data_IF_063808372577
#
_entry.id   IF_063808372577
#
_cell.length_a   1.000
_cell.length_b   1.000
_cell.length_c   1.000
_cell.angle_alpha   90.00
_cell.angle_beta   90.00
_cell.angle_gamma   90.00
#
_symmetry.space_group_name_H-M   'P 1'
#
loop_
_entity.id
_entity.type
_entity.pdbx_description
1 polymer ?
#
# COMPACT_ATOMS: atom_id res chain seq x y z
N UNK A 1 -21.95 -11.00 -12.77
CA UNK A 1 -22.33 -9.93 -12.89
C UNK A 1 -22.40 -9.02 -14.24
N UNK A 2 -23.58 -7.99 -13.75
CA UNK A 2 -23.75 -7.89 -15.05
C UNK A 2 -23.02 -6.78 -15.48
N UNK A 3 -22.60 -5.73 -16.64
CA UNK A 3 -21.36 -5.07 -16.89
C UNK A 3 -22.00 -3.18 -16.45
N UNK A 4 -23.46 -3.20 -16.58
CA UNK A 4 -24.08 -2.24 -16.00
C UNK A 4 -23.95 -2.15 -14.83
N UNK A 5 -24.23 -2.84 -13.61
CA UNK A 5 -23.86 -3.44 -12.18
C UNK A 5 -23.09 -2.89 -11.91
N UNK A 6 -21.78 -3.49 -12.74
CA UNK A 6 -20.23 -3.28 -12.21
C UNK A 6 -19.71 -1.61 -12.26
N UNK A 7 -20.23 -1.10 -13.58
CA UNK A 7 -19.95 -0.05 -13.73
C UNK A 7 -20.81 1.24 -12.48
N UNK A 8 -21.53 0.61 -12.03
CA UNK A 8 -22.27 1.69 -10.84
C UNK A 8 -21.76 1.51 -9.57
N UNK A 9 -21.43 0.32 -9.46
CA UNK A 9 -20.02 0.16 -8.37
C UNK A 9 -18.97 1.10 -8.45
N UNK A 10 -18.49 1.24 -9.18
CA UNK A 10 -17.42 1.66 -9.39
C UNK A 10 -17.82 3.17 -9.73
N UNK A 11 -18.69 4.04 -9.43
CA UNK A 11 -18.88 5.17 -9.56
C UNK A 11 -19.17 5.51 -8.20
N UNK A 12 -20.33 4.93 -7.71
CA UNK A 12 -20.97 4.81 -6.40
C UNK A 12 -18.96 5.17 -5.31
N UNK A 13 -18.36 3.93 -5.81
CA UNK A 13 -17.12 3.74 -4.64
C UNK A 13 -16.01 5.48 -5.00
N UNK A 14 -16.28 5.72 -6.34
CA UNK A 14 -15.28 7.11 -6.48
C UNK A 14 -15.91 8.12 -5.90
N UNK A 15 -17.59 8.10 -6.00
CA UNK A 15 -17.94 9.23 -4.94
C UNK A 15 -17.65 9.11 -3.68
N UNK A 16 -17.52 8.11 -3.25
CA UNK A 16 -17.32 7.55 -1.51
C UNK A 16 -15.84 8.32 -1.57
N UNK A 17 -14.55 7.59 -2.45
CA UNK A 17 -13.45 8.85 -2.14
C UNK A 17 -13.41 10.04 -2.59
N UNK A 18 -13.99 10.33 -3.03
CA UNK A 18 -14.10 11.90 -3.00
C UNK A 18 -14.71 12.63 -1.98
N UNK A 19 -16.07 11.69 -1.44
CA UNK A 19 -16.29 12.32 -0.19
C UNK A 19 -14.75 12.36 1.29
N UNK A 20 -14.33 11.52 1.09
CA UNK A 20 -13.24 10.94 2.27
C UNK A 20 -12.10 12.09 2.02
N UNK A 21 -12.15 12.47 1.16
CA UNK A 21 -11.16 13.43 0.58
C UNK A 21 -11.42 14.61 0.98
N UNK A 22 -12.47 15.54 0.45
CA UNK A 22 -13.06 16.85 1.04
C UNK A 22 -13.58 16.47 2.45
N UNK A 23 -13.59 15.56 3.05
CA UNK A 23 -12.97 15.45 4.17
C UNK A 23 -12.76 16.54 5.41
N UNK A 24 -11.41 16.94 4.45
CA UNK A 24 -10.07 17.42 5.22
C UNK A 24 -9.59 16.37 5.66
N UNK A 25 -9.67 15.60 6.26
CA UNK A 25 -9.11 14.38 7.33
C UNK A 25 -7.56 14.36 6.78
N UNK A 26 -6.70 14.74 7.41
CA UNK A 26 -5.14 13.73 7.28
C UNK A 26 -4.55 13.35 6.70
N UNK A 27 -5.48 12.37 7.61
CA UNK A 27 -5.40 10.40 6.81
C UNK A 27 -5.73 10.19 5.26
N UNK A 28 -6.76 11.47 4.60
CA UNK A 28 -7.34 10.78 3.06
C UNK A 28 -6.56 11.90 2.38
N UNK A 29 -5.81 12.63 3.00
CA UNK A 29 -4.64 13.95 1.94
C UNK A 29 -4.24 13.42 0.83
N UNK A 30 -3.42 12.09 1.26
CA UNK A 30 -2.64 11.18 0.13
C UNK A 30 -3.33 10.07 -0.71
N UNK A 31 -4.46 9.67 -0.23
CA UNK A 31 -5.24 9.08 -1.02
C UNK A 31 -5.58 9.07 -2.61
N UNK A 32 -5.87 10.23 -3.56
CA UNK A 32 -6.23 9.93 -4.52
C UNK A 32 -4.51 9.92 -5.32
N UNK A 33 -3.52 9.98 -4.62
CA UNK A 33 -1.90 9.76 -5.14
C UNK A 33 -1.77 7.78 -4.87
N UNK A 34 -2.37 7.85 -4.10
CA UNK A 34 -2.00 5.84 -3.86
C UNK A 34 -3.29 5.87 -4.31
N UNK A 35 -4.89 5.77 -4.89
CA UNK A 35 -5.33 5.01 -5.98
C UNK A 35 -4.86 4.90 -7.40
N UNK A 36 -4.26 6.56 -7.50
CA UNK A 36 -3.94 6.55 -9.31
C UNK A 36 -2.69 5.90 -9.13
N UNK A 37 -1.63 5.48 -7.89
CA UNK A 37 -0.50 4.37 -7.77
C UNK A 37 -0.74 3.21 -8.38
N UNK A 38 -1.83 2.52 -7.56
CA UNK A 38 -2.73 1.28 -7.24
C UNK A 38 -3.17 0.72 -8.69
N UNK A 39 -4.11 1.92 -9.38
CA UNK A 39 -4.64 1.63 -10.65
C UNK A 39 -3.82 1.56 -11.87
N UNK A 40 -2.04 2.47 -11.43
CA UNK A 40 -1.43 2.41 -12.50
C UNK A 40 -0.59 0.61 -12.65
N UNK A 41 -0.05 0.25 -11.14
CA UNK A 41 0.15 -1.03 -11.27
C UNK A 41 -0.43 -2.04 -11.71
N UNK A 42 -1.71 -2.05 -11.18
CA UNK A 42 -2.58 -3.29 -11.81
C UNK A 42 -3.22 -2.70 -13.32
N UNK A 43 -2.57 -1.69 -14.14
CA UNK A 43 -2.98 -1.36 -15.75
C UNK A 43 -1.77 -2.21 -15.96
N UNK A 44 -0.35 -2.08 -15.61
CA UNK A 44 0.76 -2.58 -15.81
C UNK A 44 1.09 -4.31 -15.86
N UNK A 45 0.27 -4.77 -14.55
CA UNK A 45 0.26 -6.03 -14.29
C UNK A 45 -1.04 -6.63 -15.76
N UNK A 46 -1.98 -5.87 -15.66
CA UNK A 46 -3.11 -6.50 -17.32
C UNK A 46 -2.12 -6.08 -18.40
N UNK A 47 -0.99 -5.44 -19.03
CA UNK A 47 -0.23 -4.99 -19.94
C UNK A 47 0.73 -6.48 -20.27
N UNK A 48 1.29 -7.03 -18.60
CA UNK A 48 2.49 -7.82 -18.89
C UNK A 48 3.50 -7.28 -18.68
N UNK A 49 3.42 -6.28 -18.01
CA UNK A 49 4.47 -4.91 -17.69
C UNK A 49 4.77 -5.13 -16.47
N UNK A 50 5.17 -6.22 -15.94
CA UNK A 50 5.76 -7.15 -14.62
C UNK A 50 7.13 -6.75 -14.67
N UNK A 51 7.91 -6.42 -13.98
CA UNK A 51 9.19 -6.38 -13.93
C UNK A 51 9.51 -8.37 -13.58
N UNK A 52 10.51 -8.76 -14.53
CA UNK A 52 10.54 -10.48 -15.03
C UNK A 52 11.79 -11.19 -14.01
N UNK A 53 11.73 -9.85 -13.38
CA UNK A 53 12.89 -10.07 -12.11
C UNK A 53 13.00 -9.06 -10.70
N UNK A 54 13.07 -9.59 -9.62
CA UNK A 54 12.93 -8.78 -8.61
C UNK A 54 14.15 -8.68 -7.44
N UNK A 55 14.19 -7.69 -7.00
CA UNK A 55 15.50 -7.13 -5.92
C UNK A 55 15.31 -8.56 -4.92
N UNK A 56 16.58 -9.62 -5.08
CA UNK A 56 17.03 -10.26 -4.03
C UNK A 56 17.73 -9.71 -2.74
N UNK A 57 16.50 -10.03 -1.32
CA UNK A 57 17.22 -9.16 -0.60
C UNK A 57 17.26 -9.79 0.99
N UNK A 58 18.54 -9.80 1.61
CA UNK A 58 19.11 -10.53 2.98
C UNK A 58 18.14 -10.64 3.92
N UNK A 59 17.44 -11.90 4.58
CA UNK A 59 17.05 -11.71 6.01
C UNK A 59 17.95 -10.41 6.76
N UNK A 60 16.85 -9.68 7.55
CA UNK A 60 17.65 -8.52 8.32
C UNK A 60 17.65 -7.18 7.87
N UNK A 61 17.95 -7.25 6.13
CA UNK A 61 18.23 -5.98 5.78
C UNK A 61 16.68 -4.97 5.51
N UNK A 62 17.40 -3.77 6.10
CA UNK A 62 15.90 -2.69 6.10
C UNK A 62 15.69 -1.94 4.86
N UNK A 63 14.69 -2.37 4.37
CA UNK A 63 14.16 -1.46 3.53
C UNK A 63 12.90 -0.55 3.62
N UNK A 64 12.80 0.52 2.73
CA UNK A 64 11.78 1.38 2.22
C UNK A 64 10.69 1.15 1.85
N UNK A 65 9.27 1.12 2.06
CA UNK A 65 7.75 0.69 2.00
C UNK A 65 6.50 1.62 1.89
N UNK A 66 6.42 1.71 0.98
CA UNK A 66 5.16 2.10 1.21
C UNK A 66 3.73 1.22 1.33
N UNK A 67 3.33 1.80 2.48
CA UNK A 67 2.27 0.76 3.16
C UNK A 67 0.24 1.71 3.13
N UNK A 68 0.62 2.67 1.84
CA UNK A 68 -1.01 3.33 1.20
C UNK A 68 -1.48 4.26 2.30
N UNK A 69 -2.83 3.78 2.30
CA UNK A 69 -3.51 4.28 2.64
C UNK A 69 -4.42 3.15 3.75
N UNK A 70 -4.10 3.46 5.37
CA UNK A 70 -4.40 2.76 5.92
C UNK A 70 -5.89 2.05 6.32
N UNK A 71 -6.17 1.23 6.81
CA UNK A 71 -7.83 0.86 7.42
C UNK A 71 -7.77 0.53 8.97
N UNK A 72 -7.99 1.23 9.68
CA UNK A 72 -8.42 1.18 11.22
C UNK A 72 -7.24 1.83 11.73
N UNK A 73 -6.06 0.87 12.39
CA UNK A 73 -5.10 1.42 13.01
C UNK A 73 -3.41 0.75 12.65
N UNK A 74 -3.97 0.58 11.26
CA UNK A 74 -2.68 0.09 10.49
C UNK A 74 -1.72 1.20 9.95
N UNK A 75 -0.51 0.64 9.93
CA UNK A 75 0.47 2.11 9.32
C UNK A 75 0.05 2.08 8.07
N UNK A 76 0.42 3.52 7.84
CA UNK A 76 0.11 3.83 6.38
C UNK A 76 1.45 4.73 6.07
N UNK A 77 1.21 4.79 4.63
CA UNK A 77 2.73 5.49 4.17
C UNK A 77 4.04 4.99 4.29
N UNK A 78 4.86 5.90 3.81
CA UNK A 78 5.90 5.25 3.79
C UNK A 78 7.08 5.01 5.03
N UNK A 79 7.41 3.75 5.34
CA UNK A 79 7.94 3.24 6.63
C UNK A 79 9.29 2.32 6.16
N UNK A 80 10.11 2.69 6.83
CA UNK A 80 11.60 1.67 6.57
C UNK A 80 10.66 0.41 7.34
N UNK A 81 11.06 -0.88 6.81
CA UNK A 81 10.70 -1.74 7.47
C UNK A 81 11.69 -3.43 7.15
N UNK A 82 11.99 -4.35 8.13
CA UNK A 82 12.92 -5.10 8.19
C UNK A 82 12.39 -6.45 7.12
N UNK A 83 13.43 -6.96 6.89
CA UNK A 83 12.96 -8.37 5.85
C UNK A 83 12.95 -9.73 6.46
N UNK A 84 12.20 -10.11 6.65
CA UNK A 84 12.36 -11.93 7.78
C UNK A 84 12.12 -12.94 6.46
N UNK A 85 11.98 -12.73 5.28
CA UNK A 85 12.01 -13.91 4.07
C UNK A 85 13.70 -14.92 4.50
N UNK A 86 13.40 -16.18 4.58
CA UNK A 86 14.65 -16.71 4.77
C UNK A 86 14.91 -17.28 3.79
N UNK A 87 14.53 -17.09 2.63
CA UNK A 87 15.16 -17.57 1.18
C UNK A 87 14.37 -16.90 0.25
N UNK A 88 14.95 -15.56 0.38
CA UNK A 88 14.26 -14.79 -1.02
C UNK A 88 15.20 -15.25 -2.61
N UNK A 89 14.75 -15.09 -3.28
CA UNK A 89 14.89 -14.78 -4.91
C UNK A 89 14.79 -14.05 -5.75
N UNK A 90 15.33 -13.63 -6.65
CA UNK A 90 14.90 -13.11 -8.03
C UNK A 90 13.25 -13.13 -8.95
N UNK A 91 12.79 -14.60 -8.70
CA UNK A 91 11.62 -15.05 -8.76
C UNK A 91 10.21 -14.72 -7.73
N UNK A 92 10.98 -14.39 -6.63
CA UNK A 92 9.84 -13.70 -5.87
C UNK A 92 9.09 -12.67 -5.95
N UNK A 93 7.75 -12.49 -5.63
CA UNK A 93 7.27 -11.48 -6.01
C UNK A 93 6.77 -10.80 -4.48
N UNK A 94 7.27 -11.57 -3.20
CA UNK A 94 6.62 -11.37 -2.38
C UNK A 94 7.32 -10.99 -0.66
N UNK A 95 7.45 -10.08 -0.05
CA UNK A 95 8.10 -10.01 0.86
C UNK A 95 7.73 -9.90 2.26
N UNK A 96 8.15 -10.79 3.11
CA UNK A 96 7.93 -10.41 4.24
C UNK A 96 7.92 -9.57 5.76
N UNK A 97 8.07 -8.89 6.06
CA UNK A 97 8.66 -7.72 6.43
C UNK A 97 7.63 -7.03 7.98
N UNK A 98 8.22 -6.53 8.95
CA UNK A 98 8.27 -5.89 10.14
C UNK A 98 8.15 -4.80 9.54
N UNK A 99 7.46 -3.48 9.90
CA UNK A 99 7.78 -2.23 9.55
C UNK A 99 8.27 -1.37 10.97
N UNK A 100 9.40 -0.63 10.96
CA UNK A 100 10.05 0.11 12.29
C UNK A 100 8.83 1.16 11.87
N UNK A 101 8.53 2.03 13.33
CA UNK A 101 8.25 2.62 13.74
C UNK A 101 8.96 4.11 14.51
N UNK A 102 8.98 5.05 14.27
CA UNK A 102 9.87 5.98 15.18
C UNK A 102 9.05 6.80 16.63
N UNK A 103 8.00 6.36 16.24
CA UNK A 103 7.02 7.04 17.60
C UNK A 103 7.53 6.46 18.71
N UNK A 104 7.92 7.57 19.78
CA UNK A 104 8.56 7.19 20.80
C UNK A 104 7.42 6.80 21.90
N UNK A 105 6.96 5.09 22.22
CA UNK A 105 6.16 5.05 23.39
C UNK A 105 6.50 5.48 24.48
N UNK A 106 6.89 6.39 24.28
CA UNK A 106 7.14 7.03 25.82
C UNK A 106 6.44 8.29 26.11
N UNK A 107 4.83 7.75 26.24
CA UNK A 107 3.93 8.52 26.84
C UNK A 107 3.43 7.60 27.76
N UNK A 108 3.64 7.45 28.83
CA UNK A 108 2.84 7.18 30.05
C UNK A 108 1.34 8.12 29.86
N UNK A 109 0.30 7.87 29.94
CA UNK A 109 -1.01 8.55 30.36
C UNK A 109 -1.82 7.59 30.45
N UNK A 110 -1.46 6.59 31.80
CA UNK A 110 -2.87 6.36 32.27
C UNK A 110 -4.17 5.60 32.05
#
# INVERSE_FOLDING_TARGET
MDKERAYEILDDTNGKYKNLFDSGNERFITLPFWLRSHSNLLTKELEGKIRPHYNQYKRGTIIYVDFGVNIGSELSGGHFAIILNKKDSKKSSTLNVIPLTSKNKNIFYR
#
